data_IF_109463480972
#
_entry.id   IF_109463480972
#
_cell.length_a   1.000
_cell.length_b   1.000
_cell.length_c   1.000
_cell.angle_alpha   90.00
_cell.angle_beta   90.00
_cell.angle_gamma   90.00
#
_symmetry.space_group_name_H-M   'P 1'
#
loop_
_entity.id
_entity.type
_entity.pdbx_description
1 polymer ?
#
# COMPACT_ATOMS: atom_id res chain seq x y z
N UNK A 1 1.97 37.03 -5.15
CA UNK A 1 2.23 36.15 -6.38
C UNK A 1 2.51 34.88 -6.30
N UNK A 2 0.98 34.79 -6.25
CA UNK A 2 0.25 32.80 -6.27
C UNK A 2 1.06 32.06 -7.61
N UNK A 3 2.11 31.62 -6.71
CA UNK A 3 2.30 30.49 -7.67
C UNK A 3 1.66 29.50 -7.91
N UNK A 4 0.40 29.35 -8.83
CA UNK A 4 0.05 28.46 -9.37
C UNK A 4 0.75 27.54 -10.14
N UNK A 5 1.48 26.63 -9.69
CA UNK A 5 2.34 25.99 -10.36
C UNK A 5 1.30 25.00 -10.08
N UNK A 6 0.77 24.63 -11.23
CA UNK A 6 0.10 23.52 -11.62
C UNK A 6 1.60 22.32 -11.90
N UNK A 7 1.36 21.32 -10.87
CA UNK A 7 2.15 20.42 -10.39
C UNK A 7 1.42 19.45 -11.47
N UNK A 8 2.25 19.20 -12.46
CA UNK A 8 1.90 18.08 -13.44
C UNK A 8 2.52 16.94 -12.77
N UNK A 9 1.63 16.18 -12.42
CA UNK A 9 1.30 14.95 -11.56
C UNK A 9 1.23 13.97 -13.35
N UNK A 10 2.62 12.92 -12.87
CA UNK A 10 2.27 11.66 -13.98
C UNK A 10 0.74 10.56 -13.96
N UNK A 11 0.72 10.52 -14.81
CA UNK A 11 -0.37 9.37 -14.78
C UNK A 11 -0.23 8.25 -13.64
N UNK A 12 0.85 7.44 -14.02
CA UNK A 12 1.84 6.33 -13.01
C UNK A 12 0.90 6.96 -11.48
N UNK A 13 1.41 8.22 -10.98
CA UNK A 13 1.16 7.60 -9.70
C UNK A 13 -0.26 7.88 -9.41
N UNK A 14 -1.30 8.09 -10.58
CA UNK A 14 -2.71 7.60 -10.07
C UNK A 14 -2.84 6.52 -10.00
N UNK A 15 -2.08 5.96 -11.38
CA UNK A 15 -2.30 4.25 -11.40
C UNK A 15 -1.94 3.59 -10.40
N UNK A 16 -0.78 4.36 -9.17
CA UNK A 16 -0.42 3.82 -7.96
C UNK A 16 -1.22 3.65 -6.92
N UNK A 17 -1.87 4.85 -6.86
CA UNK A 17 -2.45 5.00 -5.45
C UNK A 17 -3.70 4.42 -5.78
N UNK A 18 -4.48 3.96 -6.79
CA UNK A 18 -5.41 3.28 -7.24
C UNK A 18 -5.30 1.98 -6.77
N UNK A 19 -4.32 1.26 -7.33
CA UNK A 19 -4.13 0.15 -7.16
C UNK A 19 -3.55 -0.56 -5.61
N UNK A 20 -3.24 0.74 -4.44
CA UNK A 20 -2.96 1.04 -3.00
C UNK A 20 -4.23 0.66 -2.57
N UNK A 21 -5.33 1.79 -3.12
CA UNK A 21 -6.34 1.97 -2.87
C UNK A 21 -7.35 -0.09 -2.61
N UNK A 22 -6.86 -0.13 -3.45
CA UNK A 22 -7.64 -1.75 -4.02
C UNK A 22 -6.83 -2.75 -3.17
N UNK A 23 -5.83 -2.20 -2.81
CA UNK A 23 -4.99 -3.59 -1.78
C UNK A 23 -5.81 -2.82 -0.29
N UNK A 24 -5.71 -1.70 0.08
CA UNK A 24 -6.32 -1.25 1.14
C UNK A 24 -7.79 -2.00 1.61
N UNK A 25 -8.63 -2.24 0.90
CA UNK A 25 -10.04 -2.51 0.94
C UNK A 25 -9.93 -4.12 0.58
N UNK A 26 -9.03 -5.09 0.43
CA UNK A 26 -8.82 -6.64 0.59
C UNK A 26 -9.32 -7.16 1.79
N UNK A 27 -8.43 -7.00 2.59
CA UNK A 27 -9.02 -7.29 4.46
C UNK A 27 -10.77 -6.73 4.73
N UNK A 28 -11.04 -5.84 4.31
CA UNK A 28 -12.45 -5.63 4.65
C UNK A 28 -13.38 -6.23 3.61
N UNK A 29 -13.03 -6.79 2.55
CA UNK A 29 -13.82 -7.31 1.31
C UNK A 29 -13.89 -8.94 1.86
N UNK A 30 -12.83 -9.44 2.05
CA UNK A 30 -12.28 -11.13 3.36
C UNK A 30 -13.78 -10.81 3.97
N UNK A 31 -13.63 -9.66 5.08
CA UNK A 31 -14.32 -10.10 6.75
C UNK A 31 -16.32 -9.81 6.31
N UNK A 32 -16.54 -9.02 4.76
CA UNK A 32 -17.42 -8.98 4.76
C UNK A 32 -18.02 -10.37 4.34
N UNK A 33 -17.52 -10.97 3.38
CA UNK A 33 -17.56 -12.16 2.18
C UNK A 33 -17.79 -13.53 3.35
N UNK A 34 -16.51 -13.76 4.26
CA UNK A 34 -16.11 -15.07 5.05
C UNK A 34 -17.43 -14.97 6.56
N UNK A 35 -17.53 -13.59 6.86
CA UNK A 35 -18.10 -13.90 8.73
C UNK A 35 -19.79 -14.07 7.73
N UNK A 36 -20.28 -13.32 6.64
CA UNK A 36 -21.94 -14.13 6.33
C UNK A 36 -22.10 -14.95 5.38
N UNK A 37 -20.98 -15.90 4.81
CA UNK A 37 -21.13 -16.64 4.24
C UNK A 37 -20.40 -18.16 4.07
N UNK A 38 -21.18 -18.88 5.43
CA UNK A 38 -20.59 -19.89 6.20
C UNK A 38 -20.05 -20.98 5.28
N UNK A 39 -20.81 -21.48 3.62
CA UNK A 39 -20.72 -22.78 2.78
C UNK A 39 -19.31 -23.09 2.26
N UNK A 40 -18.39 -22.20 2.66
CA UNK A 40 -16.80 -22.06 1.46
C UNK A 40 -15.96 -22.10 2.35
N UNK A 41 -16.10 -22.40 4.10
CA UNK A 41 -14.72 -22.11 4.44
C UNK A 41 -13.52 -22.36 4.79
N UNK A 42 -13.21 -23.82 3.98
CA UNK A 42 -11.78 -24.12 3.75
C UNK A 42 -10.83 -23.00 2.28
N UNK A 43 -11.62 -23.02 1.34
CA UNK A 43 -11.40 -22.47 -0.32
C UNK A 43 -10.75 -20.95 0.33
N UNK A 44 -11.46 -20.25 1.23
CA UNK A 44 -11.74 -18.90 1.78
C UNK A 44 -10.71 -18.76 2.85
N UNK A 45 -10.75 -19.90 3.50
CA UNK A 45 -9.38 -19.88 4.69
C UNK A 45 -8.22 -19.65 4.11
N UNK A 46 -7.49 -20.66 2.27
CA UNK A 46 -6.55 -20.51 1.43
C UNK A 46 -6.13 -18.77 1.05
N UNK A 47 -7.27 -18.35 0.57
CA UNK A 47 -7.18 -17.19 0.16
C UNK A 47 -6.69 -16.23 1.04
N UNK A 48 -7.29 -15.87 2.46
CA UNK A 48 -6.81 -14.96 3.76
C UNK A 48 -5.18 -15.58 3.53
N UNK A 49 -4.58 -16.33 3.64
CA UNK A 49 -3.83 -16.93 4.00
C UNK A 49 -2.59 -16.44 2.96
N UNK A 50 -2.97 -16.43 1.72
CA UNK A 50 -2.04 -16.04 0.19
C UNK A 50 -2.32 -14.07 0.53
N UNK A 51 -3.73 -14.00 0.38
CA UNK A 51 -3.15 -12.23 1.04
C UNK A 51 -2.14 -11.84 2.04
N UNK A 52 -2.61 -12.06 3.14
CA UNK A 52 -1.73 -12.28 4.31
C UNK A 52 -0.51 -12.27 3.65
N UNK A 53 0.49 -13.04 2.92
CA UNK A 53 1.66 -13.69 2.58
C UNK A 53 1.97 -12.39 0.81
N UNK A 54 0.89 -12.14 0.17
CA UNK A 54 1.28 -10.83 -0.80
C UNK A 54 1.64 -9.92 -0.19
N UNK A 55 0.89 -9.27 0.74
CA UNK A 55 0.88 -7.68 1.81
C UNK A 55 2.68 -8.49 2.24
N UNK A 56 2.70 -9.49 3.26
CA UNK A 56 4.39 -9.60 3.43
C UNK A 56 5.32 -9.07 2.38
N UNK A 57 5.01 -9.63 1.13
CA UNK A 57 5.69 -9.75 -0.03
C UNK A 57 6.09 -8.30 -0.29
N UNK A 58 4.61 -7.56 -0.41
CA UNK A 58 4.74 -6.29 -0.44
C UNK A 58 5.42 -5.30 0.25
N UNK A 59 5.31 -5.95 1.64
CA UNK A 59 6.40 -4.83 2.31
C UNK A 59 7.73 -5.32 2.49
N UNK A 60 8.28 -6.69 2.52
CA UNK A 60 9.65 -6.95 2.30
C UNK A 60 10.09 -5.97 0.68
N UNK A 61 9.16 -6.38 -0.15
CA UNK A 61 10.04 -5.73 -0.80
C UNK A 61 10.14 -3.69 -0.76
N UNK A 62 9.62 -3.39 -0.14
CA UNK A 62 9.60 -2.28 0.04
C UNK A 62 10.94 -1.80 0.81
N UNK A 63 11.13 -2.70 2.21
CA UNK A 63 12.32 -2.81 3.31
C UNK A 63 13.45 -3.11 2.29
N UNK A 64 13.49 -4.28 1.11
CA UNK A 64 14.82 -4.44 0.70
C UNK A 64 14.89 -3.19 -0.35
N UNK A 65 14.15 -2.59 -0.65
CA UNK A 65 14.32 -1.11 -1.79
C UNK A 65 14.27 0.20 -0.67
N UNK A 66 14.18 0.09 0.50
CA UNK A 66 14.64 0.88 1.25
C UNK A 66 16.29 0.78 1.73
N UNK A 67 16.57 -0.33 1.94
CA UNK A 67 18.08 -0.72 2.79
C UNK A 67 19.06 -0.97 1.47
N UNK A 68 18.86 -1.31 0.37
CA UNK A 68 20.19 -1.49 -0.46
C UNK A 68 19.10 -0.73 -2.00
N UNK A 69 18.15 0.01 -2.04
CA UNK A 69 18.16 0.57 -3.46
C UNK A 69 18.75 2.11 -3.53
N UNK A 70 18.81 3.04 -4.22
CA UNK A 70 19.64 4.14 -4.31
C UNK A 70 18.41 5.17 -4.81
N UNK A 71 18.68 6.25 -4.62
CA UNK A 71 18.06 7.53 -5.39
C UNK A 71 18.52 7.85 -7.11
N UNK A 72 19.47 6.82 -7.43
CA UNK A 72 19.89 6.97 -8.77
C UNK A 72 19.65 5.40 -10.01
N UNK A 73 18.38 4.66 -9.07
CA UNK A 73 17.84 3.87 -9.79
C UNK A 73 16.95 4.48 -10.55
N UNK A 74 16.90 3.63 -12.35
CA UNK A 74 16.20 3.56 -13.36
C UNK A 74 14.54 3.61 -12.96
N UNK A 75 13.90 5.01 -12.85
CA UNK A 75 12.50 4.56 -12.66
C UNK A 75 11.92 5.42 -13.79
N UNK A 76 10.60 5.15 -14.31
CA UNK A 76 10.06 5.41 -15.49
C UNK A 76 9.73 7.05 -15.38
N UNK A 77 8.97 7.01 -14.54
CA UNK A 77 9.22 8.69 -13.58
C UNK A 77 9.57 8.51 -12.05
N UNK A 78 9.92 9.54 -11.11
CA UNK A 78 10.01 9.73 -10.28
C UNK A 78 8.69 9.96 -9.22
N UNK A 79 8.33 8.67 -9.29
CA UNK A 79 6.67 8.64 -8.29
C UNK A 79 7.27 7.74 -7.57
N UNK A 80 8.41 7.10 -7.05
CA UNK A 80 8.14 6.59 -5.70
C UNK A 80 10.34 7.24 -5.15
N UNK A 81 9.51 7.53 -4.24
CA UNK A 81 10.60 8.87 -3.40
C UNK A 81 11.35 7.73 -2.43
N UNK A 82 12.70 7.44 -2.54
CA UNK A 82 13.19 6.61 -1.75
C UNK A 82 13.17 6.65 -0.56
N UNK A 83 13.36 7.86 0.13
CA UNK A 83 13.17 7.96 1.33
C UNK A 83 11.78 8.05 2.45
N UNK A 84 11.01 7.47 1.53
CA UNK A 84 9.46 6.99 1.94
C UNK A 84 9.25 5.50 1.71
N UNK A 85 10.34 4.75 1.65
CA UNK A 85 10.17 3.30 1.32
C UNK A 85 10.26 2.65 2.31
N UNK A 86 10.66 3.61 3.31
CA UNK A 86 11.01 2.82 5.10
C UNK A 86 9.59 2.63 5.91
N UNK A 87 8.68 4.03 5.42
CA UNK A 87 7.44 4.10 6.15
C UNK A 87 6.19 3.18 5.53
N UNK A 88 6.32 3.05 3.65
CA UNK A 88 6.06 2.24 3.03
C UNK A 88 5.79 0.25 3.69
N UNK A 89 7.09 0.53 4.28
CA UNK A 89 7.89 -1.03 4.52
C UNK A 89 7.08 -1.26 5.68
N UNK A 90 7.19 -0.59 6.30
CA UNK A 90 6.65 -0.72 7.73
C UNK A 90 5.18 -0.53 8.12
N UNK A 91 4.30 0.09 7.25
CA UNK A 91 3.06 0.39 7.29
C UNK A 91 2.40 -1.23 6.52
N UNK A 92 3.09 -1.45 5.59
CA UNK A 92 3.01 -2.80 5.29
C UNK A 92 3.18 -4.41 5.71
N UNK A 93 4.43 -3.97 6.40
CA UNK A 93 4.56 -5.04 7.31
C UNK A 93 3.71 -5.55 8.62
N UNK A 94 3.44 -4.06 9.39
CA UNK A 94 2.77 -4.09 9.81
C UNK A 94 1.35 -4.52 9.90
N UNK A 95 0.51 -4.48 8.62
CA UNK A 95 -0.73 -4.75 8.03
C UNK A 95 -0.81 -6.20 7.83
N UNK A 96 0.32 -6.88 7.20
CA UNK A 96 0.68 -8.21 7.46
C UNK A 96 0.88 -8.77 8.84
N UNK A 97 1.46 -8.53 9.42
CA UNK A 97 1.05 -9.44 10.84
C UNK A 97 -0.26 -9.28 11.71
N UNK A 98 -0.68 -8.40 11.00
CA UNK A 98 -2.33 -7.70 12.05
C UNK A 98 -3.14 -8.41 10.76
N UNK A 99 -3.59 -9.24 10.12
CA UNK A 99 -4.26 -9.34 9.36
C UNK A 99 -5.37 -10.12 9.43
N UNK A 100 -5.24 -10.32 11.15
CA UNK A 100 -6.52 -11.61 11.06
C UNK A 100 -7.23 -10.11 11.73
N UNK A 101 -7.16 -8.80 12.85
CA UNK A 101 -7.68 -7.93 12.96
C UNK A 101 -7.92 -6.68 11.48
N UNK A 102 -8.80 -7.63 10.50
CA UNK A 102 -9.41 -7.29 9.06
C UNK A 102 -8.92 -5.72 8.90
N UNK A 103 -9.98 -5.14 10.16
CA UNK A 103 -10.63 -3.17 10.16
C UNK A 103 -9.05 -2.38 10.25
N UNK A 104 -8.25 -3.34 11.32
CA UNK A 104 -6.74 -2.69 11.83
C UNK A 104 -6.14 -3.11 10.63
N UNK A 105 -5.79 -3.83 9.91
CA UNK A 105 -4.61 -3.92 8.63
C UNK A 105 -5.48 -3.00 7.56
N UNK A 106 -6.96 -3.39 7.23
CA UNK A 106 -6.93 -2.07 6.29
C UNK A 106 -6.99 -0.50 6.82
N UNK A 107 -6.92 -0.77 7.54
CA UNK A 107 -6.66 0.88 8.31
C UNK A 107 -5.17 1.21 7.93
N UNK A 108 -4.68 0.63 9.06
CA UNK A 108 -2.93 0.54 7.93
C UNK A 108 -2.46 0.92 7.08
N UNK A 109 -3.07 -0.16 5.73
CA UNK A 109 -2.87 -0.04 4.15
C UNK A 109 -3.15 1.77 3.69
N UNK A 110 -4.85 1.89 4.16
CA UNK A 110 -5.20 2.90 4.04
C UNK A 110 -4.52 4.06 4.52
N UNK A 111 -3.92 4.20 5.45
CA UNK A 111 -2.88 4.94 6.05
C UNK A 111 -1.71 5.22 5.46
N UNK A 112 -1.47 4.05 4.65
CA UNK A 112 0.31 4.48 3.67
C UNK A 112 -0.49 5.11 2.60
N UNK A 113 -1.55 4.88 1.68
CA UNK A 113 -2.36 5.66 0.82
C UNK A 113 -2.18 6.89 0.95
N UNK A 114 -2.99 7.59 2.53
CA UNK A 114 -2.74 8.73 2.81
C UNK A 114 -1.56 9.11 2.85
N UNK A 115 -0.77 8.34 3.71
CA UNK A 115 0.59 9.09 3.92
C UNK A 115 1.32 9.36 2.33
N UNK A 116 0.75 8.63 1.57
CA UNK A 116 1.84 8.89 0.18
C UNK A 116 0.92 10.59 -0.86
N UNK A 117 -0.13 10.50 -0.63
CA UNK A 117 -1.07 11.49 -0.98
C UNK A 117 -0.68 12.87 -0.22
N UNK A 118 -0.53 13.01 1.38
CA UNK A 118 -0.26 14.17 1.83
C UNK A 118 1.29 14.15 1.56
N UNK A 119 2.23 13.36 1.79
CA UNK A 119 3.92 13.70 1.29
C UNK A 119 3.80 14.32 -0.26
N UNK A 120 3.28 13.93 -1.11
CA UNK A 120 3.26 14.63 -2.48
C UNK A 120 2.71 16.15 -2.26
N UNK A 121 1.48 16.29 -1.69
CA UNK A 121 1.03 17.69 -1.50
C UNK A 121 1.85 18.56 -0.88
N UNK A 122 2.46 18.22 0.47
CA UNK A 122 3.44 19.00 1.03
C UNK A 122 4.73 19.40 0.41
N UNK A 123 5.30 18.77 -0.22
CA UNK A 123 6.58 18.81 -0.68
C UNK A 123 6.43 19.23 -2.05
N UNK A 124 5.09 19.54 -2.91
CA UNK A 124 4.82 20.27 -3.98
C UNK A 124 6.18 19.15 -5.20
N UNK A 125 6.56 18.06 -4.83
CA UNK A 125 6.70 17.16 -5.40
C UNK A 125 5.90 16.58 -6.94
#
# INVERSE_FOLDING_TARGET
>A
MEKNLFIKIHPLWYICITLRLIISFIPLLYNYFFVKNSKNSYRMSKLIVLNKYIILLIGLGFLYKSLFGSNNEFQIKKVFWHNTRIIHAILYLIAALNFHNYKFSSFILLSDVLFSIFYRFLNGI
#
